data_IF_020341607365
#
_entry.id   IF_020341607365
#
_cell.length_a   1.000
_cell.length_b   1.000
_cell.length_c   1.000
_cell.angle_alpha   90.00
_cell.angle_beta   90.00
_cell.angle_gamma   90.00
#
_symmetry.space_group_name_H-M   'P 1'
#
loop_
_entity.id
_entity.type
_entity.pdbx_description
1 polymer ?
#
# COMPACT_ATOMS: atom_id res chain seq x y z
N UNK A 1 -9.07 2.74 15.84
CA UNK A 1 -8.11 2.98 15.13
C UNK A 1 -8.09 2.52 13.89
N UNK A 2 -7.65 2.97 12.66
CA UNK A 2 -7.18 2.68 11.18
C UNK A 2 -9.35 2.47 10.72
N UNK A 3 -9.21 3.37 9.94
CA UNK A 3 -10.32 3.30 8.69
C UNK A 3 -10.49 2.48 7.55
N UNK A 4 -9.48 1.91 7.10
CA UNK A 4 -9.87 1.66 5.87
C UNK A 4 -10.63 0.06 6.00
N UNK A 5 -9.65 -1.25 5.94
CA UNK A 5 -10.59 -2.62 6.16
C UNK A 5 -11.08 -2.97 7.32
N UNK A 6 -10.59 -2.87 8.20
CA UNK A 6 -10.80 -3.66 9.58
C UNK A 6 -11.71 -2.46 10.31
N UNK A 7 -11.02 -1.42 10.43
CA UNK A 7 -11.77 -0.90 11.55
C UNK A 7 -13.20 -0.25 10.58
N UNK A 8 -13.27 0.23 9.46
CA UNK A 8 -14.54 0.42 8.42
C UNK A 8 -15.48 -0.71 9.03
N UNK A 9 -15.29 -1.48 8.58
CA UNK A 9 -16.23 -2.97 8.77
C UNK A 9 -16.29 -3.03 9.78
N UNK A 10 -15.82 -2.89 11.03
CA UNK A 10 -16.03 -3.29 12.10
C UNK A 10 -16.88 -1.82 12.90
N UNK A 11 -16.84 -1.14 12.43
CA UNK A 11 -17.78 0.30 13.13
C UNK A 11 -18.93 0.63 12.30
N UNK A 12 -19.29 -0.40 10.99
CA UNK A 12 -19.70 -0.23 10.21
C UNK A 12 -21.09 -1.53 10.96
N UNK A 13 -20.03 -2.62 11.47
CA UNK A 13 -21.38 -3.64 11.97
C UNK A 13 -21.59 -3.15 13.76
N UNK A 14 -20.80 -2.74 14.24
CA UNK A 14 -20.42 -2.29 15.92
C UNK A 14 -22.11 -1.14 15.75
N UNK A 15 -22.05 -0.60 14.53
CA UNK A 15 -23.56 0.62 14.77
C UNK A 15 -25.05 -0.25 14.30
N UNK A 16 -24.74 -1.47 13.39
CA UNK A 16 -25.82 -2.33 13.57
C UNK A 16 -26.32 -3.17 14.83
N UNK A 17 -25.23 -3.49 15.85
CA UNK A 17 -25.42 -4.35 16.71
C UNK A 17 -25.68 -3.06 18.03
N UNK A 18 -25.74 -2.12 18.04
CA UNK A 18 -25.82 -1.17 18.93
C UNK A 18 -26.27 0.63 18.41
N UNK A 19 -27.13 0.84 18.11
CA UNK A 19 -27.88 1.94 18.11
C UNK A 19 -27.50 3.20 18.40
N UNK A 20 -26.87 3.03 19.61
CA UNK A 20 -27.34 3.98 20.79
C UNK A 20 -25.33 4.00 20.71
N UNK A 21 -24.51 3.27 20.60
CA UNK A 21 -23.01 3.48 20.80
C UNK A 21 -22.76 4.80 20.20
N UNK A 22 -21.50 4.99 21.02
CA UNK A 22 -21.26 6.20 20.34
C UNK A 22 -19.83 5.69 19.63
N UNK A 23 -19.26 6.18 18.68
CA UNK A 23 -18.13 5.44 17.58
C UNK A 23 -17.83 6.40 17.10
N UNK A 24 -16.02 6.69 17.25
CA UNK A 24 -15.02 7.37 16.55
C UNK A 24 -14.16 6.62 15.80
N UNK A 25 -14.31 6.58 14.97
CA UNK A 25 -13.39 6.31 13.67
C UNK A 25 -11.88 7.10 13.42
N UNK A 26 -10.96 6.64 13.95
CA UNK A 26 -9.68 7.42 14.05
C UNK A 26 -9.04 7.32 12.66
N UNK A 27 -8.75 7.58 11.75
CA UNK A 27 -7.37 7.38 10.57
C UNK A 27 -6.85 8.07 10.34
N UNK A 28 -5.14 7.61 10.60
CA UNK A 28 -4.33 8.78 9.89
C UNK A 28 -3.56 9.44 9.04
N UNK A 29 -4.65 8.65 7.92
CA UNK A 29 -4.47 8.95 6.34
C UNK A 29 -5.45 9.76 6.08
N UNK A 30 -5.96 10.46 4.85
CA UNK A 30 -6.97 11.22 4.47
C UNK A 30 -7.77 10.51 4.14
N UNK A 31 -8.01 8.58 3.64
CA UNK A 31 -8.79 7.94 2.99
C UNK A 31 -8.79 7.06 3.89
N UNK A 32 -10.72 6.62 3.98
CA UNK A 32 -10.94 5.46 4.33
C UNK A 32 -11.64 4.43 3.72
N UNK A 33 -12.02 3.45 4.04
CA UNK A 33 -12.27 2.55 3.15
C UNK A 33 -12.28 2.71 1.93
N UNK A 34 -10.98 2.39 1.16
CA UNK A 34 -10.85 2.53 -0.46
C UNK A 34 -10.25 0.95 -0.73
N UNK A 35 -10.47 0.67 -2.51
CA UNK A 35 -9.94 -0.96 -2.51
C UNK A 35 -8.61 -1.05 -2.41
N UNK A 36 -8.39 -1.49 -1.37
CA UNK A 36 -6.87 -2.01 -1.77
C UNK A 36 -6.37 -2.72 -2.47
N UNK A 37 -6.86 -3.43 -3.03
CA UNK A 37 -6.46 -4.45 -4.24
C UNK A 37 -6.72 -3.55 -5.58
N UNK A 38 -7.08 -2.68 -5.40
CA UNK A 38 -7.41 -1.43 -6.63
C UNK A 38 -6.55 -0.87 -7.04
N UNK A 39 -5.22 -0.40 -6.44
CA UNK A 39 -4.03 0.39 -5.94
C UNK A 39 -3.54 0.17 -7.60
N UNK A 40 -3.25 -1.21 -7.66
CA UNK A 40 -1.78 -1.65 -9.01
C UNK A 40 -2.94 -1.24 -10.23
N UNK A 41 -3.88 -1.33 -10.24
CA UNK A 41 -4.54 -1.17 -11.25
C UNK A 41 -5.38 -0.34 -11.85
N UNK A 42 -5.14 1.09 -10.34
CA UNK A 42 -5.68 2.30 -10.85
C UNK A 42 -4.34 3.03 -11.67
N UNK A 43 -2.79 2.15 -11.05
CA UNK A 43 -1.56 3.08 -11.33
C UNK A 43 -2.09 2.38 -13.08
N UNK A 44 -2.24 0.99 -13.24
CA UNK A 44 -1.93 0.19 -14.96
C UNK A 44 -2.52 0.99 -15.99
N UNK A 45 -3.86 1.81 -14.91
CA UNK A 45 -5.04 2.36 -16.11
C UNK A 45 -5.94 1.84 -16.24
N UNK A 46 -6.34 0.55 -15.65
CA UNK A 46 -7.13 -0.32 -16.01
C UNK A 46 -8.81 0.14 -15.26
N UNK A 47 -8.35 0.80 -14.14
CA UNK A 47 -9.07 1.74 -13.04
C UNK A 47 -9.10 2.96 -13.54
N UNK A 48 -9.43 3.56 -13.95
CA UNK A 48 -9.77 4.88 -15.15
C UNK A 48 -9.29 6.15 -14.50
N UNK A 49 -10.42 5.89 -13.25
CA UNK A 49 -10.67 7.37 -12.65
C UNK A 49 -10.49 6.71 -11.36
N UNK A 50 -10.11 8.20 -10.68
CA UNK A 50 -9.39 7.83 -8.77
C UNK A 50 -10.29 7.52 -8.16
N UNK A 51 -11.41 8.49 -8.46
CA UNK A 51 -12.36 8.57 -7.25
C UNK A 51 -13.15 6.60 -7.18
N UNK A 52 -12.82 5.90 -8.04
CA UNK A 52 -13.43 4.82 -8.13
C UNK A 52 -12.72 3.55 -7.04
N UNK A 53 -11.78 3.84 -6.60
CA UNK A 53 -10.56 3.45 -5.29
C UNK A 53 -11.15 3.77 -4.22
N UNK A 54 -11.67 5.01 -3.77
CA UNK A 54 -12.99 5.54 -2.52
C UNK A 54 -14.36 4.81 -2.61
N UNK A 55 -14.41 3.58 -1.55
CA UNK A 55 -15.72 2.59 -1.39
C UNK A 55 -16.66 3.51 -1.02
N UNK A 56 -16.20 4.62 0.49
CA UNK A 56 -16.58 5.30 1.14
C UNK A 56 -16.08 6.98 1.22
N UNK A 57 -16.45 7.94 1.11
CA UNK A 57 -15.86 9.05 1.59
C UNK A 57 -16.13 9.17 3.47
N UNK A 58 -15.55 10.02 4.12
CA UNK A 58 -15.32 10.18 5.54
C UNK A 58 -17.15 10.71 6.03
N UNK A 59 -16.73 11.28 5.27
CA UNK A 59 -18.51 12.24 4.95
C UNK A 59 -19.86 11.48 4.90
N UNK A 60 -19.85 10.64 3.99
CA UNK A 60 -20.37 9.69 3.47
C UNK A 60 -20.57 8.55 4.43
N UNK A 61 -19.44 8.03 4.82
CA UNK A 61 -19.29 6.68 5.88
C UNK A 61 -20.25 7.33 7.38
N UNK A 62 -19.88 8.40 8.00
CA UNK A 62 -20.25 9.30 9.01
C UNK A 62 -21.42 9.34 8.96
N UNK A 63 -22.24 9.80 7.86
CA UNK A 63 -23.66 10.16 7.38
C UNK A 63 -24.30 8.91 7.50
N UNK A 64 -23.64 7.62 6.97
CA UNK A 64 -24.48 6.62 6.57
C UNK A 64 -24.92 5.77 8.17
N UNK A 65 -23.77 6.06 8.41
CA UNK A 65 -23.69 5.07 10.07
C UNK A 65 -23.54 5.74 11.84
N UNK A 66 -24.17 6.76 11.10
CA UNK A 66 -23.41 7.97 12.85
C UNK A 66 -22.11 7.83 13.48
N UNK A 67 -21.33 8.08 12.56
CA UNK A 67 -19.90 7.91 13.50
C UNK A 67 -18.86 9.52 12.99
N UNK A 68 -18.35 9.41 14.54
CA UNK A 68 -17.40 10.26 14.21
C UNK A 68 -16.19 9.82 13.47
N UNK A 69 -16.08 10.26 12.54
CA UNK A 69 -14.58 9.96 11.23
C UNK A 69 -13.88 11.02 11.22
N UNK A 70 -12.53 10.89 11.93
CA UNK A 70 -12.03 12.03 11.79
C UNK A 70 -11.07 11.36 11.19
N UNK A 71 -10.35 11.88 9.88
CA UNK A 71 -9.40 11.30 9.14
C UNK A 71 -8.15 12.75 9.43
N UNK A 72 -6.77 11.95 9.28
CA UNK A 72 -5.62 13.06 9.35
C UNK A 72 -5.17 13.58 10.98
N UNK A 73 -5.67 12.07 11.98
CA UNK A 73 -5.47 12.27 13.56
C UNK A 73 -5.15 10.73 13.47
N UNK A 74 -3.80 10.88 13.84
CA UNK A 74 -2.82 9.78 14.47
C UNK A 74 -3.00 9.71 16.02
N UNK A 75 -2.97 8.37 16.18
CA UNK A 75 -3.44 7.81 17.47
C UNK A 75 -1.60 7.61 17.86
N UNK A 76 -1.43 8.55 18.23
CA UNK A 76 0.37 7.99 19.28
C UNK A 76 0.75 7.71 20.48
N UNK A 77 -0.52 7.27 21.00
CA UNK A 77 0.18 6.69 22.93
C UNK A 77 -1.69 6.53 22.96
N UNK A 78 -1.47 5.06 24.05
CA UNK A 78 -2.67 4.22 24.63
C UNK A 78 -2.43 4.30 25.84
N UNK A 79 -3.13 4.55 26.63
CA UNK A 79 -3.06 4.44 28.26
C UNK A 79 -4.31 3.35 28.44
N UNK A 80 -4.04 2.39 28.51
CA UNK A 80 -4.98 1.38 29.06
C UNK A 80 -5.34 1.42 29.92
N UNK A 81 -4.89 1.65 31.01
CA UNK A 81 -5.36 2.05 32.96
C UNK A 81 -6.25 3.26 32.46
N UNK A 82 -6.02 4.17 32.11
CA UNK A 82 -6.78 5.12 32.53
C UNK A 82 -7.97 5.54 30.83
N UNK A 83 -7.53 4.38 29.80
CA UNK A 83 -8.39 4.36 28.97
C UNK A 83 -8.53 5.59 27.68
N UNK A 84 -7.48 6.35 28.01
CA UNK A 84 -7.13 7.25 26.86
C UNK A 84 -6.24 7.43 25.73
N UNK A 85 -6.54 8.09 24.80
CA UNK A 85 -5.85 8.06 23.83
C UNK A 85 -5.13 9.36 23.30
N UNK A 86 -3.77 9.46 23.15
CA UNK A 86 -2.83 10.73 22.81
C UNK A 86 -3.49 10.96 21.63
N UNK A 87 -3.93 11.95 20.32
CA UNK A 87 -4.07 11.97 18.87
C UNK A 87 -3.23 13.62 18.52
N UNK A 88 -2.89 13.21 17.70
CA UNK A 88 -2.20 14.22 16.84
C UNK A 88 -2.65 14.03 15.53
N UNK A 89 -3.30 15.44 15.29
CA UNK A 89 -3.42 16.34 14.13
C UNK A 89 -2.47 16.18 12.95
N UNK A 90 -3.22 16.30 11.86
CA UNK A 90 -2.21 17.05 10.85
C UNK A 90 -1.20 18.44 10.66
N UNK A 91 -1.85 19.28 11.52
CA UNK A 91 -1.58 20.63 12.10
C UNK A 91 -0.49 20.44 13.66
N UNK A 92 0.01 19.18 13.80
CA UNK A 92 0.72 18.94 15.10
C UNK A 92 0.28 19.29 16.20
N UNK A 93 -1.28 19.77 16.24
CA UNK A 93 -1.74 19.94 17.65
C UNK A 93 -1.99 18.23 18.35
N UNK A 94 -2.42 18.29 19.52
CA UNK A 94 -2.14 17.08 20.16
C UNK A 94 -3.69 17.01 20.73
N UNK A 95 -4.30 16.09 21.14
CA UNK A 95 -5.61 15.83 22.50
C UNK A 95 -5.91 14.76 22.45
N UNK A 96 -6.21 14.55 23.90
CA UNK A 96 -7.07 13.37 24.56
C UNK A 96 -8.67 12.65 23.71
N UNK A 97 -8.51 11.48 23.52
CA UNK A 97 -9.56 10.80 23.78
C UNK A 97 -9.81 9.98 24.55
N UNK A 98 -11.20 9.74 25.62
CA UNK A 98 -11.45 8.60 25.88
C UNK A 98 -12.05 7.40 25.22
N UNK A 99 -12.67 6.48 25.74
CA UNK A 99 -13.06 4.96 25.59
C UNK A 99 -13.28 4.26 26.40
N UNK A 100 -14.38 3.68 26.34
CA UNK A 100 -15.13 2.02 27.04
C UNK A 100 -14.54 1.24 26.06
N UNK A 101 -14.08 0.98 25.13
CA UNK A 101 -13.89 -0.54 24.20
C UNK A 101 -13.12 0.36 23.29
N UNK A 102 -11.56 -0.30 23.04
CA UNK A 102 -10.82 0.30 21.70
C UNK A 102 -10.68 -0.79 20.89
N UNK A 103 -10.86 -1.02 19.19
CA UNK A 103 -10.84 -1.94 18.56
C UNK A 103 -9.09 -1.49 17.64
N UNK A 104 -8.45 -2.10 17.47
CA UNK A 104 -6.99 -1.83 16.57
C UNK A 104 -7.14 -2.14 15.34
N UNK A 105 -6.84 -1.61 14.61
CA UNK A 105 -6.70 -1.96 13.16
C UNK A 105 -5.75 -0.82 12.36
N UNK A 106 -4.99 -0.87 12.87
CA UNK A 106 -3.90 0.05 12.06
C UNK A 106 -2.82 -0.25 11.15
N UNK A 107 -3.16 -1.79 10.90
CA UNK A 107 -2.49 -2.09 9.21
C UNK A 107 -1.29 -2.49 9.25
N UNK A 108 -0.42 -2.69 8.68
CA UNK A 108 1.00 -2.61 8.10
C UNK A 108 1.52 -1.85 7.33
N UNK A 109 2.84 -1.11 7.63
CA UNK A 109 3.56 -0.42 6.75
C UNK A 109 4.56 -1.25 5.74
N UNK A 110 5.03 -0.89 4.94
CA UNK A 110 5.96 -1.84 3.98
C UNK A 110 7.32 -1.55 5.06
N UNK A 111 7.81 -2.79 4.25
CA UNK A 111 9.31 -2.67 5.21
C UNK A 111 10.01 -2.23 4.25
N UNK A 112 11.32 -1.27 4.38
CA UNK A 112 12.50 -1.03 3.47
C UNK A 112 13.60 -1.30 4.67
N UNK A 113 14.39 -2.36 3.52
CA UNK A 113 15.79 -2.36 4.10
C UNK A 113 16.45 -1.52 4.23
N UNK A 114 17.51 -1.72 4.78
CA UNK A 114 18.32 -0.90 5.12
C UNK A 114 19.75 -1.29 3.78
N UNK A 115 19.50 -0.61 2.67
CA UNK A 115 20.37 -0.70 1.53
C UNK A 115 20.68 0.85 1.15
N UNK A 116 21.98 0.73 0.67
CA UNK A 116 22.27 2.11 -0.01
C UNK A 116 21.62 2.60 -1.31
N UNK A 117 21.32 3.86 -1.32
CA UNK A 117 20.26 4.56 -1.95
C UNK A 117 18.78 4.13 -1.68
N UNK A 118 18.51 3.50 -1.34
CA UNK A 118 16.73 3.59 -0.89
C UNK A 118 16.29 4.20 -1.31
N UNK A 119 16.53 5.28 -0.76
CA UNK A 119 15.43 6.82 -0.71
C UNK A 119 15.34 7.83 -2.14
N UNK A 120 16.13 7.04 -2.54
CA UNK A 120 16.01 7.96 -3.89
C UNK A 120 15.15 8.14 -4.83
N UNK A 121 14.97 9.18 -5.49
CA UNK A 121 13.83 9.67 -6.18
C UNK A 121 13.58 9.07 -7.02
N UNK A 122 12.43 8.38 -7.37
CA UNK A 122 11.59 7.22 -8.03
C UNK A 122 12.13 5.45 -7.73
N UNK A 123 12.35 5.51 -6.36
CA UNK A 123 12.23 4.21 -5.88
C UNK A 123 11.03 4.55 -4.90
N UNK A 124 9.79 3.53 -4.55
CA UNK A 124 8.57 3.15 -4.01
C UNK A 124 8.44 2.74 -2.96
N UNK A 125 7.47 2.65 -2.48
CA UNK A 125 6.98 1.38 -2.20
C UNK A 125 4.68 1.57 -2.15
N UNK A 126 4.43 0.97 -2.35
CA UNK A 126 2.50 0.84 -2.41
C UNK A 126 2.13 0.36 -1.42
N UNK A 127 1.25 1.37 -0.51
CA UNK A 127 1.02 0.82 0.44
C UNK A 127 -0.90 1.79 0.46
N UNK A 128 -1.12 2.83 0.15
CA UNK A 128 -2.61 3.69 0.12
C UNK A 128 -2.83 4.17 -1.13
N UNK A 129 -3.24 5.26 -1.19
CA UNK A 129 -4.07 6.20 -2.17
C UNK A 129 -2.71 7.11 -2.60
N UNK A 130 -2.34 7.81 -1.15
CA UNK A 130 -1.52 8.72 -1.69
C UNK A 130 0.24 8.61 -2.45
N UNK A 131 0.61 6.96 -1.75
CA UNK A 131 1.38 6.13 -2.87
C UNK A 131 1.06 6.38 -3.97
N UNK A 132 -0.24 5.71 -4.15
CA UNK A 132 -0.37 4.89 -5.91
C UNK A 132 -0.15 6.29 -6.74
N UNK A 133 -1.13 7.99 -6.04
CA UNK A 133 -0.88 9.04 -6.90
C UNK A 133 0.04 9.47 -7.02
N UNK A 134 1.51 9.03 -6.21
CA UNK A 134 2.66 9.60 -6.13
C UNK A 134 3.18 8.43 -7.26
N UNK A 135 3.13 6.99 -7.17
CA UNK A 135 3.76 6.34 -8.53
C UNK A 135 3.18 6.42 -9.81
N UNK A 136 1.91 6.96 -9.90
CA UNK A 136 1.17 6.96 -11.43
C UNK A 136 1.29 8.37 -11.85
N UNK A 137 1.82 9.31 -10.57
CA UNK A 137 2.35 10.68 -11.89
C UNK A 137 3.82 10.12 -11.96
N UNK A 138 4.17 9.87 -11.49
CA UNK A 138 5.91 9.62 -11.46
C UNK A 138 6.15 8.62 -13.02
N UNK A 139 5.65 8.13 -13.42
CA UNK A 139 5.49 7.24 -14.40
C UNK A 139 4.69 8.15 -15.29
N UNK A 140 4.10 8.68 -15.39
CA UNK A 140 3.37 10.00 -16.60
C UNK A 140 4.33 10.94 -16.30
N UNK A 141 4.53 11.63 -15.78
CA UNK A 141 5.32 12.79 -15.88
C UNK A 141 6.97 12.61 -16.18
N UNK A 142 7.36 11.68 -16.31
CA UNK A 142 8.99 10.94 -16.31
C UNK A 142 8.61 10.23 -17.56
N UNK A 143 7.61 9.59 -18.33
CA UNK A 143 7.63 8.54 -19.38
C UNK A 143 8.40 7.95 -19.17
N UNK A 144 8.12 7.15 -18.08
CA UNK A 144 8.89 5.81 -17.42
C UNK A 144 9.05 4.95 -18.38
N UNK A 145 9.96 4.15 -18.72
CA UNK A 145 9.74 3.02 -20.12
C UNK A 145 10.32 1.22 -19.30
N UNK A 146 11.13 2.20 -17.91
CA UNK A 146 11.84 0.56 -17.40
C UNK A 146 11.71 0.38 -15.94
N UNK A 147 11.06 -0.38 -15.15
CA UNK A 147 10.64 -0.43 -13.88
C UNK A 147 11.34 -1.76 -13.30
N UNK A 148 11.77 -1.57 -11.89
CA UNK A 148 12.16 -2.83 -11.58
C UNK A 148 11.11 -2.98 -10.07
N UNK A 149 10.39 -4.26 -10.00
CA UNK A 149 9.68 -4.44 -8.50
C UNK A 149 11.12 -5.61 -8.07
N UNK A 150 11.06 -5.01 -6.81
CA UNK A 150 11.19 -5.92 -5.72
C UNK A 150 10.49 -6.48 -4.70
N UNK A 151 10.32 -8.02 -5.03
CA UNK A 151 9.77 -9.20 -4.71
C UNK A 151 8.46 -9.61 -5.32
N UNK A 152 8.21 -10.90 -5.52
CA UNK A 152 7.06 -11.31 -6.40
C UNK A 152 6.39 -11.76 -5.44
N UNK A 153 6.00 -11.40 -4.21
CA UNK A 153 4.69 -11.52 -3.73
C UNK A 153 3.42 -10.94 -4.66
N UNK A 154 1.70 -11.24 -3.55
CA UNK A 154 0.72 -10.48 -4.57
C UNK A 154 1.08 -9.08 -4.95
N UNK A 155 1.15 -8.47 -4.02
CA UNK A 155 1.31 -6.75 -4.49
C UNK A 155 2.46 -6.71 -5.58
N UNK A 156 3.72 -6.97 -5.80
CA UNK A 156 4.52 -7.34 -6.81
C UNK A 156 4.35 -7.52 -7.73
N UNK A 157 3.50 -9.09 -8.05
CA UNK A 157 3.32 -9.62 -9.14
C UNK A 157 1.77 -8.23 -10.13
N UNK A 158 0.65 -8.12 -9.12
CA UNK A 158 -0.04 -7.09 -9.63
C UNK A 158 0.78 -5.78 -10.06
N UNK A 159 1.67 -5.58 -9.37
CA UNK A 159 2.58 -3.90 -9.87
C UNK A 159 2.73 -3.93 -11.49
N UNK A 160 3.97 -5.79 -11.67
CA UNK A 160 4.29 -6.37 -12.70
C UNK A 160 3.27 -5.56 -13.71
N UNK A 161 2.40 -6.81 -13.39
CA UNK A 161 1.17 -6.72 -14.52
C UNK A 161 0.78 -5.53 -14.91
N UNK A 162 0.49 -4.31 -14.38
CA UNK A 162 -0.32 -3.13 -14.42
C UNK A 162 1.30 -2.18 -14.92
N UNK A 163 1.75 -2.24 -14.56
CA UNK A 163 3.35 -1.65 -15.15
C UNK A 163 3.46 -2.27 -16.52
N UNK A 164 3.44 -3.37 -16.56
CA UNK A 164 3.84 -3.92 -18.04
C UNK A 164 2.23 -3.46 -18.59
N UNK A 165 1.14 -3.35 -18.35
CA UNK A 165 -0.35 -2.73 -19.35
C UNK A 165 -0.14 -1.57 -19.66
N UNK A 166 0.60 -0.64 -18.83
CA UNK A 166 0.93 0.53 -18.82
C UNK A 166 1.96 0.99 -19.99
N UNK A 167 2.51 0.03 -20.50
CA UNK A 167 3.91 -0.08 -21.50
C UNK A 167 5.04 -0.14 -21.03
N UNK A 168 5.32 -0.12 -19.94
CA UNK A 168 6.36 -0.25 -19.40
C UNK A 168 7.03 -1.47 -19.26
N UNK A 169 8.22 -1.23 -19.83
CA UNK A 169 9.22 -3.01 -19.28
C UNK A 169 9.48 -3.50 -18.05
N UNK A 170 9.24 -4.47 -17.82
CA UNK A 170 8.84 -4.76 -16.23
C UNK A 170 10.25 -5.69 -15.93
N UNK A 171 11.18 -5.62 -15.09
CA UNK A 171 11.62 -6.57 -14.28
C UNK A 171 11.48 -6.92 -13.18
N UNK A 172 11.12 -8.53 -12.59
CA UNK A 172 10.97 -8.88 -11.44
C UNK A 172 12.06 -9.43 -10.29
N UNK A 173 12.48 -9.03 -9.67
CA UNK A 173 13.99 -9.09 -8.41
C UNK A 173 13.19 -10.11 -7.38
N UNK A 174 13.02 -11.55 -7.06
CA UNK A 174 12.82 -12.09 -6.14
C UNK A 174 13.89 -13.39 -5.58
N UNK A 175 14.48 -12.99 -4.53
CA UNK A 175 14.81 -13.82 -3.30
C UNK A 175 14.82 -15.25 -3.06
N UNK A 176 13.46 -15.63 -3.16
CA UNK A 176 12.87 -16.47 -3.23
C UNK A 176 13.46 -17.79 -4.65
N UNK A 177 13.52 -19.00 -4.61
CA UNK A 177 12.87 -19.55 -5.99
C UNK A 177 11.81 -20.01 -6.78
N UNK A 178 10.89 -19.27 -6.36
CA UNK A 178 9.54 -18.38 -7.15
C UNK A 178 8.67 -17.57 -6.17
N UNK A 179 8.45 -17.23 -7.82
CA UNK A 179 7.00 -15.88 -7.09
C UNK A 179 5.92 -16.96 -6.13
N UNK A 180 5.19 -15.85 -5.43
CA UNK A 180 4.19 -16.31 -4.90
C UNK A 180 4.60 -17.21 -4.26
N UNK A 181 5.63 -17.11 -3.03
CA UNK A 181 6.15 -18.19 -1.90
C UNK A 181 5.25 -18.81 -1.55
N UNK A 182 3.76 -18.29 -1.21
CA UNK A 182 2.80 -19.23 -0.21
C UNK A 182 1.74 -20.13 -0.71
N UNK A 183 2.35 -20.33 -1.99
CA UNK A 183 1.84 -21.70 -3.01
C UNK A 183 2.30 -22.82 -3.27
N UNK A 184 2.66 -23.92 -4.03
CA UNK A 184 3.70 -25.05 -4.70
C UNK A 184 4.02 -24.77 -5.80
N UNK A 185 5.50 -24.47 -5.19
CA UNK A 185 6.11 -24.58 -6.95
C UNK A 185 5.89 -25.10 -7.96
N UNK A 186 4.89 -25.80 -8.20
CA UNK A 186 3.91 -26.66 -9.33
C UNK A 186 3.09 -25.79 -9.61
N UNK A 187 2.48 -24.56 -8.37
CA UNK A 187 1.53 -23.66 -9.03
C UNK A 187 1.91 -22.27 -9.00
N UNK A 188 3.59 -22.17 -8.92
CA UNK A 188 3.82 -20.91 -9.27
C UNK A 188 5.00 -21.08 -10.78
N UNK A 189 5.38 -22.48 -10.99
CA UNK A 189 5.77 -22.61 -12.93
C UNK A 189 5.37 -22.03 -13.50
N UNK A 190 4.07 -22.54 -13.65
CA UNK A 190 2.76 -21.57 -14.87
C UNK A 190 2.90 -20.46 -14.64
N UNK A 191 2.99 -19.64 -13.18
CA UNK A 191 3.48 -17.89 -13.62
C UNK A 191 4.35 -17.75 -14.08
N UNK A 192 5.84 -18.18 -13.35
CA UNK A 192 6.79 -17.99 -14.19
C UNK A 192 7.00 -17.92 -15.89
N UNK A 193 6.16 -18.56 -16.34
CA UNK A 193 5.91 -19.14 -17.68
C UNK A 193 5.45 -17.68 -18.38
N UNK A 194 3.87 -17.80 -17.72
CA UNK A 194 3.26 -16.57 -17.79
C UNK A 194 4.18 -15.28 -18.09
N UNK A 195 4.47 -15.15 -17.23
CA UNK A 195 5.40 -13.53 -16.93
C UNK A 195 7.00 -13.45 -18.19
N UNK A 196 7.29 -15.09 -18.19
CA UNK A 196 8.42 -14.53 -19.44
C UNK A 196 7.63 -14.66 -20.84
N UNK A 197 6.44 -15.33 -20.97
CA UNK A 197 6.08 -15.16 -22.25
C UNK A 197 5.16 -13.61 -22.55
N UNK A 198 5.06 -12.99 -21.28
CA UNK A 198 4.81 -11.39 -21.47
C UNK A 198 5.58 -10.83 -21.33
N UNK A 199 7.00 -10.77 -21.40
CA UNK A 199 8.20 -10.53 -21.80
C UNK A 199 8.56 -9.39 -20.32
N UNK A 200 8.43 -10.04 -19.42
CA UNK A 200 8.56 -9.45 -17.93
C UNK A 200 10.08 -10.42 -17.49
N UNK A 201 10.75 -10.01 -17.40
CA UNK A 201 12.18 -10.45 -17.39
C UNK A 201 12.31 -10.64 -15.35
N UNK A 202 12.51 -12.04 -15.01
CA UNK A 202 12.54 -12.62 -13.63
C UNK A 202 13.88 -13.40 -13.61
N UNK A 203 13.81 -12.55 -11.97
CA UNK A 203 15.62 -12.56 -11.71
C UNK A 203 14.89 -13.05 -10.28
N UNK A 204 14.91 -14.76 -10.05
CA UNK A 204 14.17 -15.23 -9.09
C UNK A 204 16.15 -15.99 -8.45
N UNK A 205 16.35 -16.04 -7.13
CA UNK A 205 17.33 -16.42 -6.32
C UNK A 205 18.41 -15.18 -6.02
N UNK A 206 17.83 -13.94 -6.33
CA UNK A 206 18.89 -12.80 -6.17
C UNK A 206 17.75 -11.83 -5.61
N UNK A 207 18.81 -11.42 -4.70
CA UNK A 207 18.57 -10.04 -4.06
C UNK A 207 19.23 -8.76 -4.44
N UNK A 208 18.56 -7.41 -4.07
CA UNK A 208 19.16 -6.32 -4.33
C UNK A 208 20.28 -6.01 -3.06
N UNK A 209 21.55 -5.32 -3.19
CA UNK A 209 22.26 -4.51 -2.86
C UNK A 209 22.29 -3.62 -2.68
N UNK A 210 22.35 -3.18 -3.66
CA UNK A 210 22.28 -1.42 -3.54
C UNK A 210 21.42 -0.79 -4.84
N UNK A 211 20.93 0.29 -4.56
CA UNK A 211 20.31 1.33 -5.82
C UNK A 211 21.36 2.54 -5.68
N UNK A 212 21.49 3.09 -6.95
CA UNK A 212 22.65 4.20 -7.72
C UNK A 212 21.61 4.99 -8.55
N UNK A 213 21.32 6.29 -8.04
CA UNK A 213 21.09 7.01 -8.60
C UNK A 213 21.63 7.64 -10.08
N UNK A 214 21.47 7.17 -11.35
CA UNK A 214 22.46 7.93 -12.53
C UNK A 214 21.42 9.25 -13.49
N UNK A 215 22.14 10.05 -14.41
CA UNK A 215 20.79 10.67 -15.04
C UNK A 215 20.26 10.13 -15.31
N UNK A 216 20.01 8.87 -16.25
CA UNK A 216 19.18 7.96 -16.83
C UNK A 216 17.90 7.03 -16.01
N UNK A 217 18.37 7.48 -15.16
CA UNK A 217 17.79 6.74 -13.80
C UNK A 217 18.21 5.71 -13.01
N UNK A 218 17.68 4.72 -12.31
CA UNK A 218 18.50 4.16 -11.04
C UNK A 218 18.83 2.86 -11.42
N UNK A 219 20.23 2.95 -11.60
CA UNK A 219 20.36 1.25 -11.78
C UNK A 219 20.34 0.17 -10.31
N UNK A 220 20.24 -0.65 -10.25
CA UNK A 220 19.80 -1.68 -9.28
C UNK A 220 20.65 -2.52 -9.64
N UNK A 221 21.70 -2.74 -8.22
CA UNK A 221 22.42 -3.81 -8.25
C UNK A 221 22.21 -5.32 -7.41
N UNK A 222 22.20 -6.47 -8.10
CA UNK A 222 21.94 -7.49 -7.46
C UNK A 222 23.03 -8.24 -6.83
N UNK A 223 22.48 -9.52 -6.14
CA UNK A 223 23.75 -10.11 -5.48
C UNK A 223 24.61 -11.35 -6.37
N UNK A 224 24.46 -11.41 -7.63
CA UNK A 224 25.19 -12.10 -8.68
C UNK A 224 25.90 -11.46 -9.16
N UNK A 225 26.01 -9.65 -8.85
CA UNK A 225 26.89 -8.70 -9.97
C UNK A 225 26.32 -8.13 -10.55
N UNK A 226 24.96 -8.42 -11.42
CA UNK A 226 23.82 -8.32 -12.52
C UNK A 226 23.67 -6.83 -11.92
N UNK A 227 23.59 -6.22 -13.28
CA UNK A 227 22.85 -4.11 -13.11
C UNK A 227 21.57 -4.47 -13.45
#
# INVERSE_FOLDING_TARGET
IGGVAGGATAAARLRRIDEQAEIILLEKGKYISYANCGLPYYIGGVIAEREKLLVQTPASFGKRFRIDVRVENEVIAIDPEKKTLTIRKADGKEYEETYDKLLLSPGANPVKPLLDGIDSEGIFTLRNVEDTDRIKAYITDKQVKRAVVVGAGFIGLEMAENLHHAGVAVSVVEMGNQVMAPIDFSMAAPIHRHLIEKGVSLYLEEGVTRFRRTEEGITVFLKSGKT
#
